data_IF_323990151376
#
_entry.id   IF_323990151376
#
_cell.length_a   1.000
_cell.length_b   1.000
_cell.length_c   1.000
_cell.angle_alpha   90.00
_cell.angle_beta   90.00
_cell.angle_gamma   90.00
#
_symmetry.space_group_name_H-M   'P 1'
#
loop_
_entity.id
_entity.type
_entity.pdbx_description
1 polymer ?
#
# COMPACT_ATOMS: atom_id res chain seq x y z
N UNK A 1 -13.73 -6.91 -0.22
CA UNK A 1 -12.41 -7.44 0.93
C UNK A 1 -12.78 -7.28 2.30
N UNK A 2 -12.42 -8.24 3.58
CA UNK A 2 -12.60 -7.44 4.31
C UNK A 2 -11.64 -6.50 4.99
N UNK A 3 -11.48 -5.58 5.71
CA UNK A 3 -9.94 -4.52 6.09
C UNK A 3 -9.00 -5.22 6.17
N UNK A 4 -9.30 -6.17 7.07
CA UNK A 4 -8.25 -7.00 7.58
C UNK A 4 -7.30 -7.63 6.53
N UNK A 5 -7.83 -8.51 5.46
CA UNK A 5 -7.37 -8.94 4.23
C UNK A 5 -7.19 -7.67 3.20
N UNK A 6 -7.73 -7.11 3.28
CA UNK A 6 -6.96 -5.38 2.18
C UNK A 6 -5.96 -5.18 2.98
N UNK A 7 -5.61 -4.74 4.25
CA UNK A 7 -4.48 -4.65 4.51
C UNK A 7 -3.37 -5.06 4.41
N UNK A 8 -3.60 -6.69 4.48
CA UNK A 8 -2.46 -7.46 3.66
C UNK A 8 -2.24 -7.34 2.81
N UNK A 9 -3.08 -7.26 1.56
CA UNK A 9 -2.52 -7.25 0.64
C UNK A 9 -1.93 -5.88 0.23
N UNK A 10 -2.44 -4.95 0.72
CA UNK A 10 -1.72 -3.88 0.65
C UNK A 10 -0.09 -3.61 1.13
N UNK A 11 0.42 -4.09 2.11
CA UNK A 11 1.59 -4.62 3.16
C UNK A 11 2.03 -5.89 2.06
N UNK A 12 1.67 -6.47 1.07
CA UNK A 12 2.02 -7.44 0.20
C UNK A 12 2.17 -6.29 -0.80
N UNK A 13 1.60 -5.83 -1.66
CA UNK A 13 2.00 -4.83 -2.65
C UNK A 13 3.26 -4.05 -2.40
N UNK A 14 3.37 -3.49 -1.35
CA UNK A 14 4.17 -2.62 -0.80
C UNK A 14 5.36 -3.56 -0.97
N UNK A 15 5.31 -4.74 0.14
CA UNK A 15 6.85 -5.45 0.61
C UNK A 15 7.22 -5.91 -1.48
N UNK A 16 6.58 -6.39 -2.30
CA UNK A 16 6.57 -6.80 -3.33
C UNK A 16 7.31 -5.49 -4.38
N UNK A 17 6.81 -4.42 -4.23
CA UNK A 17 7.65 -3.35 -5.15
C UNK A 17 8.95 -3.21 -5.01
N UNK A 18 9.65 -3.49 -5.89
CA UNK A 18 10.68 -3.25 -6.11
C UNK A 18 12.04 -2.05 -5.93
N UNK A 19 11.31 -1.17 -5.83
CA UNK A 19 11.11 0.53 -5.31
C UNK A 19 11.10 0.86 -4.22
N UNK A 20 10.53 0.20 -2.93
CA UNK A 20 10.07 0.36 -2.33
C UNK A 20 11.33 0.20 -1.27
N UNK A 21 12.33 1.16 -0.32
CA UNK A 21 13.35 0.76 0.22
C UNK A 21 12.86 0.79 1.38
N UNK A 22 13.36 0.09 2.34
CA UNK A 22 12.57 0.41 3.77
C UNK A 22 13.76 -0.52 5.32
N UNK A 23 14.01 0.15 6.48
CA UNK A 23 14.93 -0.42 7.14
C UNK A 23 14.09 -1.51 8.06
N UNK A 24 14.64 -2.54 8.58
CA UNK A 24 14.26 -3.59 9.46
C UNK A 24 13.00 -3.25 10.77
N UNK A 25 12.77 -1.66 10.81
CA UNK A 25 11.65 -0.99 11.72
C UNK A 25 10.71 -0.78 11.62
N UNK A 26 10.60 0.08 9.88
CA UNK A 26 9.73 0.13 9.20
C UNK A 26 9.49 -1.19 8.54
N UNK A 27 9.84 -2.28 8.39
CA UNK A 27 9.29 -3.58 8.22
C UNK A 27 8.14 -3.99 9.20
N UNK A 28 9.01 -3.75 10.39
CA UNK A 28 8.54 -4.41 11.59
C UNK A 28 6.90 -3.95 11.87
N UNK A 29 7.01 -2.27 11.55
CA UNK A 29 6.06 -1.58 11.64
C UNK A 29 4.69 -1.72 11.24
N UNK A 30 4.69 -2.33 9.32
CA UNK A 30 3.83 -2.45 8.31
C UNK A 30 3.20 -3.59 8.52
N UNK A 31 4.11 -4.55 9.37
CA UNK A 31 2.89 -5.63 9.51
C UNK A 31 2.52 -5.93 10.88
N UNK A 32 2.94 -4.44 11.19
CA UNK A 32 1.65 -4.60 13.28
C UNK A 32 0.55 -3.85 12.83
N UNK A 33 -0.25 -4.40 13.40
CA UNK A 33 -1.59 -3.89 13.64
C UNK A 33 -1.88 -3.21 15.26
N UNK A 34 -2.34 -2.19 15.59
CA UNK A 34 -2.93 -1.08 14.36
C UNK A 34 -2.31 -0.49 13.64
N UNK A 35 -0.83 0.06 14.02
CA UNK A 35 0.21 1.29 13.04
C UNK A 35 -0.45 1.50 11.58
N UNK A 36 -0.70 3.05 11.37
CA UNK A 36 -0.67 3.30 10.23
C UNK A 36 0.42 3.48 10.17
N UNK A 37 1.00 3.58 8.90
CA UNK A 37 2.24 4.41 8.23
C UNK A 37 1.69 4.65 6.51
N UNK A 38 2.25 6.25 6.87
CA UNK A 38 1.90 6.49 5.59
C UNK A 38 3.15 6.42 4.11
N UNK A 39 2.66 6.21 3.17
CA UNK A 39 3.55 6.03 2.54
C UNK A 39 4.81 7.39 2.00
N UNK A 40 4.40 8.39 2.78
CA UNK A 40 5.46 9.08 2.51
C UNK A 40 6.95 8.70 3.81
N UNK A 41 6.51 8.01 4.75
CA UNK A 41 7.24 7.11 5.69
C UNK A 41 8.52 6.47 5.07
N UNK A 42 7.42 5.33 4.24
CA UNK A 42 8.27 4.56 3.24
C UNK A 42 9.03 4.79 2.05
N UNK A 43 8.75 6.21 1.74
CA UNK A 43 9.48 7.29 0.80
C UNK A 43 9.32 6.81 -0.35
N UNK A 44 7.45 6.19 -0.34
CA UNK A 44 6.99 6.04 -1.78
C UNK A 44 6.91 7.41 -2.83
N UNK A 45 7.77 7.37 -4.03
CA UNK A 45 7.87 8.30 -4.98
C UNK A 45 6.41 8.05 -6.15
N UNK A 46 6.28 9.05 -7.18
CA UNK A 46 5.84 8.61 -8.14
C UNK A 46 6.25 7.17 -9.07
N UNK A 47 7.42 6.55 -9.22
CA UNK A 47 7.41 5.58 -9.63
C UNK A 47 7.23 4.51 -8.94
N UNK A 48 7.28 4.32 -7.75
CA UNK A 48 6.75 3.30 -6.26
C UNK A 48 5.34 3.65 -6.33
N UNK A 49 4.44 4.41 -6.28
CA UNK A 49 3.04 4.05 -6.26
C UNK A 49 2.31 3.83 -7.67
N UNK A 50 3.22 3.91 -9.40
CA UNK A 50 2.77 3.13 -10.44
C UNK A 50 2.85 2.05 -10.24
N UNK A 51 4.42 1.41 -9.48
CA UNK A 51 4.21 0.01 -9.43
C UNK A 51 3.50 -0.50 -8.74
N UNK A 52 2.93 0.29 -8.00
CA UNK A 52 1.89 -0.18 -6.56
C UNK A 52 0.65 -0.50 -7.71
N UNK A 53 0.23 0.49 -8.57
CA UNK A 53 -0.96 0.63 -9.22
C UNK A 53 -1.35 -0.41 -10.05
N UNK A 54 0.03 -0.65 -10.92
CA UNK A 54 0.07 -1.84 -11.66
C UNK A 54 -0.14 -3.12 -11.08
N UNK A 55 0.07 -3.18 -9.83
CA UNK A 55 0.20 -4.32 -9.19
C UNK A 55 -0.90 -5.15 -8.57
N UNK A 56 -1.60 -3.62 -8.01
CA UNK A 56 -3.23 -4.03 -7.96
C UNK A 56 -4.14 -3.94 -8.89
N UNK A 57 -4.06 -3.39 -9.74
CA UNK A 57 -4.67 -4.02 -11.40
C UNK A 57 -4.43 -5.45 -11.57
N UNK A 58 -3.09 -6.16 -11.68
CA UNK A 58 -3.02 -7.62 -11.60
C UNK A 58 -3.43 -8.23 -11.09
N UNK A 59 -2.93 -8.13 -9.57
CA UNK A 59 -3.74 -9.19 -8.22
C UNK A 59 -5.57 -8.97 -8.16
N UNK A 60 -5.69 -8.05 -8.40
CA UNK A 60 -7.24 -8.26 -7.94
C UNK A 60 -8.23 -6.92 -9.25
N UNK A 61 -7.92 -7.07 -10.14
CA UNK A 61 -8.49 -6.10 -10.98
C UNK A 61 -9.03 -4.55 -10.59
N UNK A 62 -8.41 -4.08 -10.00
CA UNK A 62 -8.70 -2.68 -9.25
C UNK A 62 -7.71 -1.43 -10.00
N UNK A 63 -7.95 -0.45 -10.49
CA UNK A 63 -7.64 0.22 -11.02
C UNK A 63 -8.11 1.52 -10.12
N UNK A 64 -6.58 1.48 -9.86
CA UNK A 64 -6.17 2.98 -9.23
C UNK A 64 -4.89 3.99 -9.48
N UNK A 65 -4.94 5.22 -9.96
CA UNK A 65 -3.96 5.85 -10.32
C UNK A 65 -2.85 5.94 -9.33
N UNK A 66 -2.06 6.77 -9.53
CA UNK A 66 -0.88 7.35 -8.62
C UNK A 66 -1.19 8.65 -8.10
N UNK A 67 -2.30 9.34 -8.66
CA UNK A 67 -2.32 10.20 -7.99
C UNK A 67 -3.59 9.85 -6.85
N UNK A 68 -4.76 8.90 -7.31
CA UNK A 68 -5.78 8.35 -6.21
C UNK A 68 -4.89 7.65 -4.71
N UNK A 69 -3.49 7.16 -5.45
CA UNK A 69 -2.66 6.43 -4.13
C UNK A 69 -2.11 7.32 -3.52
N UNK A 70 -1.32 8.87 -4.04
CA UNK A 70 -1.11 9.96 -3.10
C UNK A 70 -2.33 10.47 -2.59
N UNK A 71 -3.22 10.63 -2.89
CA UNK A 71 -4.25 11.28 -1.97
C UNK A 71 -4.67 10.34 -1.06
N UNK A 72 -5.18 8.83 -1.00
CA UNK A 72 -5.65 8.10 -0.10
C UNK A 72 -4.17 8.46 1.01
N UNK A 73 -3.19 8.23 1.18
CA UNK A 73 -1.42 8.97 1.71
C UNK A 73 -1.29 7.83 2.48
N UNK A 74 -1.76 6.77 3.00
CA UNK A 74 -1.11 5.95 3.80
C UNK A 74 -1.97 4.27 3.91
N UNK A 75 -1.33 3.22 3.94
CA UNK A 75 -1.67 1.97 4.29
C UNK A 75 -3.19 1.34 4.79
N UNK A 76 -3.83 2.39 5.87
CA UNK A 76 -5.18 1.99 6.40
C UNK A 76 -5.99 3.16 5.45
N UNK A 77 -5.30 3.42 5.08
CA UNK A 77 -6.37 4.42 4.14
C UNK A 77 -6.94 3.68 2.65
N UNK A 78 -5.72 3.25 2.30
CA UNK A 78 -5.80 2.18 1.05
C UNK A 78 -6.61 0.86 1.60
N UNK A 79 -6.13 0.28 2.62
CA UNK A 79 -6.99 -0.65 3.11
C UNK A 79 -8.78 -0.77 2.93
N UNK A 80 -8.80 0.59 3.71
CA UNK A 80 -10.54 0.72 3.70
C UNK A 80 -11.15 1.06 2.71
N UNK A 81 -10.11 1.76 1.63
CA UNK A 81 -10.51 2.28 0.13
C UNK A 81 -11.17 0.23 -0.10
N UNK A 82 -9.77 -0.36 -0.19
CA UNK A 82 -10.14 -1.39 -0.70
C UNK A 82 -11.35 -2.67 0.11
N UNK A 83 -11.64 -2.03 1.12
CA UNK A 83 -12.58 -3.13 1.79
C UNK A 83 -13.94 -2.54 1.46
N UNK A 84 -14.36 -1.63 1.09
CA UNK A 84 -15.73 -0.52 0.66
C UNK A 84 -16.18 -0.96 -0.64
N UNK A 85 -15.28 -1.46 -1.41
CA UNK A 85 -15.05 -1.77 -3.20
C UNK A 85 -15.22 -2.77 -3.50
#
# INVERSE_FOLDING_TARGET
>A
MNYTEARKLVVRGILENPLVFMDAKSQESLTSLPEDVSFKELTMDSLAFMELSIWLQLEIDIELTEVDLSDLGSINALATYLSEV
#
